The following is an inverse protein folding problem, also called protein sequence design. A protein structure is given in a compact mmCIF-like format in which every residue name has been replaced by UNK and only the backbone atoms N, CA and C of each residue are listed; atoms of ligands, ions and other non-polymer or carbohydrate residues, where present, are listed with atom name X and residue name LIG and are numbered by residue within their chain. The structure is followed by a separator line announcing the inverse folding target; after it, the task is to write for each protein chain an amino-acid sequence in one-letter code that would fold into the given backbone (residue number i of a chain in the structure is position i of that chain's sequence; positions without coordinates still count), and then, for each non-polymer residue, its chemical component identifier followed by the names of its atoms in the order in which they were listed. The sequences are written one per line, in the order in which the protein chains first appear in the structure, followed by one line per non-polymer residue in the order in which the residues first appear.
data_IF_330716860936
#
_entry.id   IF_330716860936
#
_cell.length_a   1.000
_cell.length_b   1.000
_cell.length_c   1.000
_cell.angle_alpha   90.00
_cell.angle_beta   90.00
_cell.angle_gamma   90.00
#
_symmetry.space_group_name_H-M   'P 1'
#
loop_
_entity.id
_entity.type
_entity.pdbx_description
1 polymer ?
#
# COMPACT_ATOMS: atom_id res chain seq x y z
N UNK A 1 10.04 17.15 -2.51
CA UNK A 1 8.68 15.97 -2.67
C UNK A 1 8.57 15.24 -1.83
N UNK A 2 7.47 15.42 -0.61
CA UNK A 2 6.85 14.34 -0.23
C UNK A 2 6.36 12.95 -0.27
N UNK A 3 7.27 11.85 -0.08
CA UNK A 3 6.96 10.99 0.19
C UNK A 3 5.81 10.15 0.77
N UNK A 4 4.50 10.09 0.02
CA UNK A 4 3.47 9.43 0.49
C UNK A 4 3.18 7.87 0.71
N UNK A 5 2.73 7.51 2.00
CA UNK A 5 2.59 5.83 1.71
C UNK A 5 0.98 5.66 2.12
N UNK A 6 0.17 5.54 1.14
CA UNK A 6 -1.03 5.41 1.38
C UNK A 6 -1.48 4.00 1.99
N UNK A 7 -2.00 3.73 3.00
CA UNK A 7 -2.80 2.77 3.86
C UNK A 7 -4.28 2.50 3.78
N UNK A 8 -4.58 1.58 3.14
CA UNK A 8 -5.90 1.08 2.41
C UNK A 8 -6.30 0.03 3.26
N UNK A 9 -7.33 0.04 4.30
CA UNK A 9 -7.51 -1.05 4.80
C UNK A 9 -9.03 -1.00 5.62
N UNK A 10 -10.10 -1.94 5.59
CA UNK A 10 -11.24 -1.63 6.29
C UNK A 10 -11.10 -1.69 7.93
N UNK A 11 -10.17 -2.12 8.05
CA UNK A 11 -10.13 -2.39 9.83
C UNK A 11 -9.09 -0.79 10.67
N UNK A 12 -10.04 -0.32 11.53
CA UNK A 12 -9.24 1.02 12.17
C UNK A 12 -8.10 0.09 12.98
N UNK A 13 -8.24 -0.63 13.31
CA UNK A 13 -6.68 -0.88 14.27
C UNK A 13 -5.94 -1.39 13.36
N UNK A 14 -5.51 -2.04 12.38
CA UNK A 14 -4.83 -2.32 11.38
C UNK A 14 -3.95 -1.07 11.20
N UNK A 15 -5.46 0.24 10.76
CA UNK A 15 -4.70 1.06 9.86
C UNK A 15 -4.00 2.08 10.96
N UNK A 16 -4.27 2.49 11.90
CA UNK A 16 -3.60 2.60 13.04
C UNK A 16 -2.44 2.56 13.62
N UNK A 17 -2.21 1.37 14.05
CA UNK A 17 -0.56 0.63 13.79
C UNK A 17 0.05 0.58 12.56
N UNK A 18 -0.37 0.41 11.45
CA UNK A 18 0.34 0.72 10.44
C UNK A 18 0.95 1.69 10.28
N UNK A 19 0.02 2.82 10.32
CA UNK A 19 0.18 4.54 10.37
C UNK A 19 0.96 4.95 11.42
N UNK A 20 1.24 4.39 12.44
CA UNK A 20 2.53 4.68 13.60
C UNK A 20 3.69 4.53 13.61
N UNK A 21 3.68 3.29 12.80
CA UNK A 21 4.98 2.75 12.26
C UNK A 21 5.41 3.10 10.96
N UNK A 22 4.87 3.65 10.17
CA UNK A 22 5.21 4.29 9.40
C UNK A 22 5.89 5.61 9.53
N UNK A 23 4.31 6.85 10.09
CA UNK A 23 5.67 8.11 10.82
C UNK A 23 6.40 8.01 11.65
N UNK A 24 6.40 7.01 12.32
CA UNK A 24 8.11 7.07 13.26
C UNK A 24 9.03 7.17 12.70
N UNK A 25 9.05 6.22 11.74
CA UNK A 25 10.19 6.13 10.30
C UNK A 25 10.11 7.55 9.52
N UNK A 26 9.30 8.38 9.44
CA UNK A 26 9.66 9.63 9.21
C UNK A 26 8.67 9.61 7.48
N UNK A 27 7.73 8.91 7.64
CA UNK A 27 7.14 8.84 6.18
C UNK A 27 5.72 9.64 6.60
N UNK A 28 5.19 10.53 5.53
CA UNK A 28 3.92 10.86 5.15
C UNK A 28 3.11 9.47 5.42
N UNK A 29 2.20 10.23 6.01
CA UNK A 29 0.75 8.68 5.67
C UNK A 29 0.05 9.40 5.33
N UNK A 30 -0.64 8.62 4.42
CA UNK A 30 -2.46 8.70 4.27
C UNK A 30 -3.34 7.54 4.27
N UNK A 31 -4.44 7.74 5.12
CA UNK A 31 -5.34 6.39 5.27
C UNK A 31 -6.47 6.49 4.45
N UNK A 32 -7.26 5.51 4.32
CA UNK A 32 -8.47 5.03 3.68
C UNK A 32 -9.33 3.90 4.04
N UNK A 33 -10.54 3.91 4.23
CA UNK A 33 -10.81 2.75 4.59
C UNK A 33 -11.34 1.80 3.17
N UNK A 34 -11.45 2.23 1.93
CA UNK A 34 -11.73 1.56 0.87
C UNK A 34 -10.78 1.65 -0.16
N UNK A 35 -10.64 1.05 -1.06
CA UNK A 35 -9.91 1.51 -2.71
C UNK A 35 -10.41 2.55 -3.11
N UNK A 36 -11.96 2.40 -3.25
CA UNK A 36 -12.39 4.00 -3.72
C UNK A 36 -12.19 4.97 -3.02
N UNK A 37 -11.51 5.00 -1.99
CA UNK A 37 -11.98 6.25 -1.25
C UNK A 37 -10.07 6.80 -1.92
N UNK A 38 -9.26 5.28 -2.10
CA UNK A 38 -8.01 6.08 -2.65
C UNK A 38 -7.63 6.28 -4.21
N UNK A 39 -8.64 5.91 -4.77
CA UNK A 39 -8.98 5.86 -6.39
C UNK A 39 -9.62 7.52 -6.48
N UNK A 40 -10.24 7.61 -5.70
CA UNK A 40 -11.08 9.15 -5.86
C UNK A 40 -9.83 10.64 -5.65
N UNK A 41 -8.91 9.97 -5.01
CA UNK A 41 -8.08 10.97 -4.28
C UNK A 41 -6.52 11.01 -5.17
N UNK A 42 -5.84 10.00 -5.84
CA UNK A 42 -5.05 9.77 -6.53
C UNK A 42 -4.51 10.48 -7.81
N UNK A 43 -5.94 10.77 -8.16
CA UNK A 43 -5.88 11.80 -9.94
C UNK A 43 -5.81 12.91 -9.49
N UNK A 44 -5.80 13.64 -8.34
CA UNK A 44 -5.69 14.92 -7.75
C UNK A 44 -4.39 14.77 -7.69
N UNK A 45 -3.39 13.86 -7.35
CA UNK A 45 -1.95 13.97 -6.10
C UNK A 45 -1.31 13.45 -6.56
N UNK A 46 -0.11 13.70 -7.08
CA UNK A 46 0.95 13.85 -7.90
C UNK A 46 2.28 13.12 -7.31
N UNK A 47 2.17 12.86 -6.32
CA UNK A 47 3.24 12.28 -5.13
C UNK A 47 3.97 11.28 -5.27
N UNK A 48 5.01 10.93 -5.08
CA UNK A 48 5.92 9.84 -5.31
C UNK A 48 5.31 9.06 -3.56
N UNK A 49 5.32 7.87 -3.80
CA UNK A 49 4.60 6.94 -2.74
C UNK A 49 4.77 5.53 -3.09
N UNK A 50 4.13 4.77 -2.05
CA UNK A 50 3.82 3.26 -2.25
C UNK A 50 2.25 3.13 -1.83
N UNK A 51 1.68 2.44 -2.45
CA UNK A 51 0.28 1.92 -1.51
C UNK A 51 0.21 0.67 -0.75
N UNK A 52 -0.23 0.64 0.37
CA UNK A 52 -0.11 -0.47 1.34
C UNK A 52 -2.32 -1.20 1.02
N UNK A 53 -2.39 -1.70 1.03
CA UNK A 53 -3.71 -2.50 0.17
C UNK A 53 -3.77 -4.17 1.39
N UNK A 54 -4.95 -3.96 1.94
CA UNK A 54 -5.23 -5.37 2.17
C UNK A 54 -6.04 -6.10 1.39
N UNK A 55 -5.70 -7.11 1.25
CA UNK A 55 -6.12 -8.09 0.10
C UNK A 55 -7.59 -8.56 -0.29
N UNK A 56 -8.00 -8.58 0.85
CA UNK A 56 -9.43 -8.99 1.87
C UNK A 56 -10.62 -8.04 2.18
N UNK A 57 -10.19 -6.79 1.49
CA UNK A 57 -11.52 -5.20 1.58
C UNK A 57 -12.48 -5.91 0.80
N UNK A 58 -13.72 -6.16 1.14
CA UNK A 58 -14.82 -6.17 0.26
C UNK A 58 -14.36 -5.30 -1.17
N UNK A 59 -15.17 -5.92 -2.13
CA UNK A 59 -15.11 -4.71 -3.84
C UNK A 59 -13.63 -5.02 -4.02
N UNK A 60 -12.50 -5.11 -3.61
CA UNK A 60 -11.03 -4.84 -4.16
C UNK A 60 -10.29 -6.18 -4.17
N UNK A 61 -9.94 -6.66 -5.53
CA UNK A 61 -8.47 -7.96 -5.06
C UNK A 61 -7.69 -7.58 -5.58
N UNK A 62 -6.27 -7.39 -5.34
CA UNK A 62 -5.19 -7.04 -5.93
C UNK A 62 -5.07 -7.03 -7.26
N UNK A 63 -6.02 -7.94 -8.17
CA UNK A 63 -5.24 -7.62 -9.28
C UNK A 63 -6.62 -6.74 -9.85
N UNK A 64 -7.86 -6.70 -9.66
CA UNK A 64 -8.43 -6.01 -9.70
C UNK A 64 -8.03 -3.94 -9.98
N UNK A 65 -7.51 -3.82 -8.40
CA UNK A 65 -7.21 -2.74 -8.07
C UNK A 65 -6.34 -2.68 -8.73
N UNK A 66 -5.10 -2.95 -9.20
CA UNK A 66 -4.08 -3.01 -10.05
C UNK A 66 -4.39 -2.84 -11.69
N UNK A 67 -5.28 -2.80 -12.07
CA UNK A 67 -5.75 -2.47 -13.62
C UNK A 67 -6.86 -0.90 -12.98
N UNK A 68 -7.62 -0.63 -12.03
CA UNK A 68 -8.23 0.57 -12.33
C UNK A 68 -7.20 1.37 -11.67
N UNK A 69 -5.89 1.12 -11.03
CA UNK A 69 -4.82 1.87 -10.81
C UNK A 69 -4.00 2.57 -12.12
N UNK A 70 -4.10 1.47 -13.12
CA UNK A 70 -3.59 1.18 -14.23
C UNK A 70 -4.35 2.47 -15.23
N UNK A 71 -5.81 2.27 -14.98
CA UNK A 71 -6.60 3.08 -15.71
C UNK A 71 -6.77 4.80 -15.72
N UNK A 72 -6.32 4.94 -14.16
CA UNK A 72 -6.34 6.65 -13.57
C UNK A 72 -4.57 6.60 -14.21
N UNK A 73 -3.65 6.16 -14.77
CA UNK A 73 -2.34 6.55 -14.80
C UNK A 73 -1.87 6.59 -13.66
N UNK A 74 -2.12 5.41 -12.77
CA UNK A 74 -0.92 5.49 -11.47
C UNK A 74 0.10 4.62 -11.70
N UNK A 75 1.42 4.93 -11.33
CA UNK A 75 2.51 4.11 -11.13
C UNK A 75 3.16 3.95 -9.96
N UNK A 76 2.54 4.10 -9.12
CA UNK A 76 2.58 3.98 -7.57
C UNK A 76 2.98 2.08 -7.19
N UNK A 77 3.91 1.71 -6.88
CA UNK A 77 4.00 0.40 -6.28
C UNK A 77 3.21 -0.14 -5.46
N UNK A 78 2.53 -1.37 -5.37
CA UNK A 78 1.42 -1.77 -4.38
C UNK A 78 2.15 -2.75 -3.56
N UNK A 79 2.26 -2.61 -2.12
CA UNK A 79 2.35 -3.96 -1.64
C UNK A 79 0.67 -4.50 -0.94
N UNK A 80 0.70 -5.60 -0.78
CA UNK A 80 -0.30 -6.09 -0.69
C UNK A 80 -0.15 -6.67 1.00
N UNK A 81 -1.32 -6.63 1.68
CA UNK A 81 -1.18 -7.23 3.32
C UNK A 81 -2.30 -7.88 3.47
N UNK A 82 -2.01 -9.40 4.08
CA UNK A 82 -3.14 -10.54 4.22
C UNK A 82 -2.67 -11.08 5.27
N UNK A 83 -4.22 -11.50 6.08
CA UNK A 83 -3.96 -12.29 6.86
C UNK A 83 -3.66 -13.92 6.83
N UNK A 84 -3.30 -14.51 5.55
CA UNK A 84 -3.47 -15.72 5.47
C UNK A 84 -2.49 -15.48 3.64
N UNK A 85 -1.26 -16.44 4.06
CA UNK A 85 0.06 -16.40 3.25
C UNK A 85 -0.48 -17.55 1.76
N UNK A 86 -1.89 -18.62 1.88
CA UNK A 86 -2.41 -19.27 1.34
C UNK A 86 -3.06 -18.71 0.21
N UNK A 87 -3.63 -17.88 0.70
CA UNK A 87 -4.43 -16.86 -0.55
C UNK A 87 -3.37 -15.99 -1.53
N UNK A 88 -2.10 -16.27 -1.45
CA UNK A 88 -1.52 -15.25 -2.48
C UNK A 88 -1.30 -15.93 -3.54
N UNK A 89 -1.24 -15.24 -4.87
CA UNK A 89 -0.77 -15.64 -5.82
C UNK A 89 0.15 -14.50 -6.18
N UNK A 90 0.87 -14.55 -6.89
CA UNK A 90 2.22 -13.89 -7.53
C UNK A 90 3.42 -13.65 -6.63
N UNK A 91 3.96 -12.76 -6.78
CA UNK A 91 5.44 -12.24 -6.04
C UNK A 91 5.33 -12.32 -4.61
N UNK A 92 6.06 -13.49 -3.87
CA UNK A 92 5.40 -13.07 -2.26
C UNK A 92 6.50 -11.80 -2.01
N UNK A 93 7.03 -11.15 -2.72
CA UNK A 93 7.98 -9.65 -2.02
C UNK A 93 7.18 -8.86 -1.91
N UNK A 94 5.82 -9.08 -2.51
CA UNK A 94 4.72 -7.98 -2.80
C UNK A 94 3.78 -7.76 -1.56
N UNK A 95 3.79 -9.19 -0.90
CA UNK A 95 2.84 -9.05 0.28
C UNK A 95 3.75 -9.16 1.89
N UNK A 96 2.67 -8.90 2.72
CA UNK A 96 2.97 -8.44 3.96
C UNK A 96 2.06 -9.31 4.74
N UNK A 97 2.41 -10.60 5.19
CA UNK A 97 1.62 -11.09 6.52
C UNK A 97 1.00 -10.35 7.60
N UNK A 98 -0.06 -10.35 8.46
CA UNK A 98 -1.39 -9.60 9.33
C UNK A 98 -0.83 -10.54 10.29
N UNK A 99 -0.45 -9.99 11.21
CA UNK A 99 -0.12 -8.76 12.09
C UNK A 99 1.14 -8.05 11.29
N UNK A 100 1.26 -6.88 10.57
CA UNK A 100 2.65 -6.46 9.87
C UNK A 100 3.83 -6.24 10.87
N UNK A 101 5.21 -6.83 10.65
CA UNK A 101 6.07 -6.32 11.61
C UNK A 101 6.65 -5.74 11.48
N UNK A 102 7.20 -4.69 11.86
CA UNK A 102 7.82 -3.12 11.73
C UNK A 102 8.69 -3.27 10.82
N UNK A 103 9.87 -4.95 10.93
CA UNK A 103 10.66 -4.35 10.44
C UNK A 103 10.59 -5.10 9.06
N UNK A 104 9.51 -5.43 8.84
CA UNK A 104 9.12 -6.72 7.66
C UNK A 104 8.64 -4.79 6.47
N UNK A 105 7.51 -4.30 7.26
CA UNK A 105 6.69 -3.29 7.11
C UNK A 105 7.53 -2.40 6.04
N UNK A 106 9.29 -2.01 7.28
CA UNK A 106 10.06 -0.58 7.17
C UNK A 106 10.70 -1.26 5.66
N UNK A 107 11.05 -2.57 5.16
CA UNK A 107 11.98 -3.35 4.73
C UNK A 107 10.97 -3.37 3.21
N UNK A 108 9.75 -3.40 3.22
CA UNK A 108 9.15 -3.67 1.95
C UNK A 108 8.87 -2.10 1.62
N UNK A 109 8.47 -0.98 2.06
CA UNK A 109 8.32 0.25 1.86
C UNK A 109 9.59 0.54 1.39
N UNK A 110 10.64 0.17 2.03
CA UNK A 110 12.14 1.22 1.40
C UNK A 110 12.40 -0.10 -0.08
N UNK A 111 11.90 -0.78 -0.29
CA UNK A 111 12.13 -1.60 -1.82
C UNK A 111 11.23 -1.15 -2.22
N UNK A 112 9.93 -1.06 -2.14
CA UNK A 112 9.24 -0.15 -3.28
C UNK A 112 9.26 0.83 -3.83
N UNK A 113 9.98 1.84 -2.77
CA UNK A 113 10.75 3.75 -2.80
C UNK A 113 11.81 2.97 -3.73
N UNK A 114 12.89 1.98 -3.63
CA UNK A 114 13.69 2.14 -4.43
C UNK A 114 13.36 1.52 -5.24
N UNK A 115 12.82 0.89 -6.17
CA UNK A 115 12.10 0.51 -7.32
C UNK A 115 11.57 1.45 -7.63
N UNK A 116 11.10 2.12 -7.53
CA UNK A 116 10.39 3.30 -8.31
C UNK A 116 11.77 4.61 -8.73
N UNK A 117 12.67 4.49 -7.56
CA UNK A 117 13.86 5.54 -7.84
C UNK A 117 14.97 5.10 -9.35
N UNK A 118 14.65 3.71 -8.26
CA UNK A 118 15.37 3.12 -10.05
C UNK A 118 15.29 3.25 -11.23
N UNK A 119 14.33 3.05 -11.78
CA UNK A 119 13.86 3.22 -12.79
C UNK A 119 13.69 4.62 -13.49
N UNK A 120 14.29 5.99 -12.69
CA UNK A 120 14.79 7.14 -12.87
C UNK A 120 15.62 7.01 -13.65
#
# INVERSE_FOLDING_TARGET
MSTVVHVVDDEPSVRKAVSRLLRAAGYDVAIYESAEQLLDRLPEKRESGCILLDVLMPGASGPAMRERLERIGSTLPILFMTGSVESIQGDPEAFLKKPVAKEELLDAVERALGSVRASE
#
